data_IF_933308352067
#
_entry.id   IF_933308352067
#
_cell.length_a   1.000
_cell.length_b   1.000
_cell.length_c   1.000
_cell.angle_alpha   90.00
_cell.angle_beta   90.00
_cell.angle_gamma   90.00
#
_symmetry.space_group_name_H-M   'P 1'
#
loop_
_entity.id
_entity.type
_entity.pdbx_description
1 polymer ?
#
# COMPACT_ATOMS: atom_id res chain seq x y z
N UNK A 1 -15.71 -46.58 18.89
CA UNK A 1 -15.16 -45.81 17.83
C UNK A 1 -15.91 -44.78 17.97
N UNK A 2 -15.78 -43.94 18.65
CA UNK A 2 -16.56 -42.44 19.00
C UNK A 2 -15.54 -41.37 18.58
N UNK A 3 -15.54 -40.97 17.53
CA UNK A 3 -14.70 -39.80 16.91
C UNK A 3 -15.93 -39.21 16.81
N UNK A 4 -15.88 -37.95 18.48
CA UNK A 4 -17.05 -36.86 18.36
C UNK A 4 -17.52 -35.86 17.37
N UNK A 5 -18.30 -35.31 17.41
CA UNK A 5 -19.16 -34.82 16.07
C UNK A 5 -17.68 -33.39 16.13
N UNK A 6 -17.59 -32.75 16.72
CA UNK A 6 -16.38 -31.79 17.07
C UNK A 6 -15.51 -32.42 15.34
N UNK A 7 -14.68 -33.39 15.61
CA UNK A 7 -13.97 -33.89 15.10
C UNK A 7 -14.04 -33.79 13.58
N UNK A 8 -15.29 -33.99 13.42
CA UNK A 8 -15.74 -33.99 12.04
C UNK A 8 -15.52 -32.78 11.21
N UNK A 9 -16.23 -32.12 12.20
CA UNK A 9 -17.12 -30.53 12.21
C UNK A 9 -15.10 -29.80 11.47
N UNK A 10 -14.09 -30.57 12.31
CA UNK A 10 -12.71 -29.93 11.98
C UNK A 10 -12.32 -30.06 10.68
N UNK A 11 -12.68 -31.17 10.75
CA UNK A 11 -12.12 -32.19 9.56
C UNK A 11 -12.74 -31.56 8.24
N UNK A 12 -14.17 -30.93 8.00
CA UNK A 12 -14.08 -30.74 7.19
C UNK A 12 -14.22 -29.27 6.94
N UNK A 13 -14.41 -28.07 7.84
CA UNK A 13 -13.37 -26.65 8.24
C UNK A 13 -12.18 -26.98 7.20
N UNK A 14 -11.26 -27.61 7.76
CA UNK A 14 -10.05 -28.21 7.29
C UNK A 14 -10.09 -28.15 6.04
N UNK A 15 -10.72 -29.11 5.24
CA UNK A 15 -10.69 -28.85 3.75
C UNK A 15 -11.06 -27.64 3.09
N UNK A 16 -12.35 -27.42 3.69
CA UNK A 16 -12.88 -26.22 3.11
C UNK A 16 -12.04 -24.74 3.18
N UNK A 17 -11.10 -25.16 4.02
CA UNK A 17 -9.80 -23.99 4.43
C UNK A 17 -8.51 -24.11 2.78
N UNK A 18 -8.47 -25.31 2.77
CA UNK A 18 -7.50 -26.25 1.92
C UNK A 18 -7.89 -25.76 0.04
N UNK A 19 -9.19 -25.93 0.28
CA UNK A 19 -9.81 -24.99 -1.06
C UNK A 19 -9.98 -24.32 -1.10
N UNK A 20 -10.30 -23.58 -0.60
CA UNK A 20 -10.85 -22.11 -0.14
C UNK A 20 -9.24 -20.98 -0.98
N UNK A 21 -7.86 -21.45 0.14
CA UNK A 21 -6.41 -21.40 -0.58
C UNK A 21 -6.30 -21.64 -2.00
N UNK A 22 -6.97 -22.75 -2.57
CA UNK A 22 -6.32 -22.93 -4.04
C UNK A 22 -7.23 -22.33 -4.80
N UNK A 23 -8.50 -21.49 -4.62
CA UNK A 23 -9.29 -20.84 -5.58
C UNK A 23 -9.12 -19.50 -4.88
N UNK A 24 -8.32 -19.24 -4.48
CA UNK A 24 -7.92 -18.06 -4.13
C UNK A 24 -6.26 -17.15 -4.97
N UNK A 25 -5.47 -18.44 -5.24
CA UNK A 25 -4.72 -18.55 -5.30
C UNK A 25 -4.51 -18.45 -6.70
N UNK A 26 -5.76 -19.68 -7.25
CA UNK A 26 -6.32 -19.44 -8.76
C UNK A 26 -6.98 -17.88 -9.34
N UNK A 27 -7.31 -17.68 -8.36
CA UNK A 27 -8.23 -16.13 -8.49
C UNK A 27 -7.23 -15.25 -8.43
N UNK A 28 -6.12 -15.04 -8.08
CA UNK A 28 -5.27 -14.03 -7.72
C UNK A 28 -4.31 -14.17 -9.16
N UNK A 29 -3.74 -15.39 -9.69
CA UNK A 29 -3.06 -15.80 -11.31
C UNK A 29 -4.03 -15.21 -11.92
N UNK A 30 -5.43 -15.75 -12.26
CA UNK A 30 -6.73 -15.40 -13.68
C UNK A 30 -6.52 -13.90 -13.51
N UNK A 31 -6.18 -13.02 -12.23
CA UNK A 31 -6.37 -11.76 -11.96
C UNK A 31 -5.31 -11.26 -12.70
N UNK A 32 -3.92 -11.25 -12.40
CA UNK A 32 -2.81 -11.40 -13.04
C UNK A 32 -3.05 -11.25 -14.91
N UNK A 33 -3.02 -12.37 -15.13
CA UNK A 33 -3.63 -12.62 -16.69
C UNK A 33 -4.44 -12.01 -17.16
N UNK A 34 -5.60 -11.87 -16.38
CA UNK A 34 -6.74 -10.89 -17.30
C UNK A 34 -6.17 -9.12 -17.12
N UNK A 35 -5.34 -8.67 -16.18
CA UNK A 35 -4.89 -7.39 -16.24
C UNK A 35 -3.94 -7.54 -17.45
N UNK A 36 -3.18 -8.26 -17.82
CA UNK A 36 -2.11 -8.10 -18.88
C UNK A 36 -2.86 -8.10 -20.43
N UNK A 37 -3.70 -9.59 -20.45
CA UNK A 37 -4.42 -9.23 -21.74
C UNK A 37 -5.92 -8.20 -21.89
N UNK A 38 -6.38 -7.70 -20.56
CA UNK A 38 -7.21 -6.39 -21.27
C UNK A 38 -6.56 -5.25 -21.58
N UNK A 39 -5.21 -5.36 -21.00
CA UNK A 39 -4.12 -3.85 -21.38
C UNK A 39 -3.88 -3.82 -22.92
N UNK A 40 -3.51 -5.76 -23.60
CA UNK A 40 -3.46 -5.90 -24.86
C UNK A 40 -4.17 -5.55 -25.65
N UNK A 41 -5.68 -5.98 -24.92
CA UNK A 41 -6.86 -5.80 -25.77
C UNK A 41 -7.32 -3.96 -25.62
N UNK A 42 -6.95 -3.23 -24.86
CA UNK A 42 -6.95 -1.15 -25.41
C UNK A 42 -6.24 -1.15 -25.80
N UNK A 43 -4.84 -1.74 -26.25
CA UNK A 43 -3.86 -1.46 -26.53
C UNK A 43 -4.08 -1.35 -28.46
N UNK A 44 -4.48 -2.37 -28.64
CA UNK A 44 -5.62 -3.04 -30.23
C UNK A 44 -6.73 -2.44 -30.59
N UNK A 45 -7.52 -1.78 -29.66
CA UNK A 45 -8.55 -1.01 -29.76
C UNK A 45 -9.76 -1.60 -29.21
N UNK A 46 -9.81 -2.66 -29.06
CA UNK A 46 -10.50 -4.15 -29.19
C UNK A 46 -11.49 -4.15 -27.76
N UNK A 47 -12.33 -4.29 -27.64
CA UNK A 47 -13.22 -4.80 -26.27
C UNK A 47 -12.70 -5.84 -25.95
N UNK A 48 -12.77 -5.74 -24.36
CA UNK A 48 -12.09 -7.26 -23.61
C UNK A 48 -13.22 -8.05 -23.76
N UNK A 49 -13.01 -9.54 -24.12
CA UNK A 49 -14.17 -10.82 -24.68
C UNK A 49 -15.00 -11.19 -23.29
N UNK A 50 -15.98 -11.41 -24.22
CA UNK A 50 -17.33 -11.39 -22.51
C UNK A 50 -16.71 -13.06 -21.47
N UNK A 51 -15.91 -13.58 -22.13
CA UNK A 51 -15.93 -14.19 -21.29
C UNK A 51 -14.80 -14.11 -19.86
N UNK A 52 -14.20 -12.66 -19.59
CA UNK A 52 -13.53 -12.41 -18.79
C UNK A 52 -14.61 -12.47 -17.36
N UNK A 53 -15.62 -12.05 -18.03
CA UNK A 53 -16.87 -11.39 -17.04
C UNK A 53 -17.73 -12.95 -15.98
N UNK A 54 -17.23 -14.27 -16.77
CA UNK A 54 -18.11 -15.22 -16.82
C UNK A 54 -16.97 -16.04 -15.70
N UNK A 55 -15.29 -15.79 -15.79
CA UNK A 55 -14.58 -16.11 -14.99
C UNK A 55 -14.65 -15.18 -13.48
N UNK A 56 -14.77 -13.96 -13.93
CA UNK A 56 -14.59 -13.66 -12.40
C UNK A 56 -15.62 -13.74 -11.64
N UNK A 57 -16.94 -14.19 -12.63
CA UNK A 57 -17.87 -14.56 -11.77
C UNK A 57 -18.05 -15.48 -10.73
N UNK A 58 -17.27 -17.13 -11.66
CA UNK A 58 -17.40 -17.89 -10.88
C UNK A 58 -16.11 -18.25 -9.90
N UNK A 59 -15.36 -17.06 -9.66
CA UNK A 59 -14.34 -17.24 -8.49
C UNK A 59 -15.20 -16.45 -7.78
N UNK A 60 -16.20 -15.08 -7.59
CA UNK A 60 -17.34 -14.51 -6.79
C UNK A 60 -18.32 -15.71 -6.05
N UNK A 61 -18.81 -16.28 -6.96
CA UNK A 61 -19.83 -17.89 -6.67
C UNK A 61 -19.10 -18.53 -5.63
N UNK A 62 -17.85 -19.37 -6.29
CA UNK A 62 -17.11 -20.56 -4.91
C UNK A 62 -16.97 -19.10 -4.10
N UNK A 63 -16.38 -18.11 -3.44
CA UNK A 63 -16.17 -17.53 -2.39
C UNK A 63 -17.50 -17.38 -1.38
N UNK A 64 -18.47 -17.52 -2.25
CA UNK A 64 -19.80 -16.70 -1.54
C UNK A 64 -20.08 -18.46 -1.13
N UNK A 65 -19.80 -19.37 -1.83
CA UNK A 65 -20.58 -21.13 -1.20
C UNK A 65 -19.27 -20.85 -0.13
N UNK A 66 -18.17 -20.72 0.13
CA UNK A 66 -16.74 -20.82 0.89
C UNK A 66 -17.61 -19.89 2.47
N UNK A 67 -17.67 -18.86 2.52
CA UNK A 67 -18.14 -18.51 3.19
C UNK A 67 -19.99 -18.50 3.86
N UNK A 68 -20.53 -19.11 3.02
CA UNK A 68 -21.77 -19.58 3.37
C UNK A 68 -21.81 -21.01 4.27
N UNK A 69 -20.50 -21.88 3.46
CA UNK A 69 -20.44 -23.49 4.42
C UNK A 69 -20.01 -22.65 5.43
N UNK A 70 -18.79 -21.72 5.73
CA UNK A 70 -18.11 -21.51 7.32
C UNK A 70 -19.58 -20.90 7.91
N UNK A 71 -20.07 -20.24 7.55
CA UNK A 71 -21.18 -19.87 8.56
C UNK A 71 -22.00 -20.46 8.99
N UNK A 72 -22.42 -21.52 8.37
CA UNK A 72 -23.50 -22.80 8.49
C UNK A 72 -22.91 -23.60 9.48
N UNK A 73 -21.18 -23.84 9.52
CA UNK A 73 -20.61 -24.92 10.50
C UNK A 73 -20.37 -24.29 11.56
N UNK A 74 -20.12 -23.07 11.63
CA UNK A 74 -19.46 -22.03 13.04
C UNK A 74 -20.44 -21.75 13.30
N UNK A 75 -21.47 -21.35 12.93
CA UNK A 75 -22.88 -19.97 13.43
C UNK A 75 -22.87 -18.90 13.87
N UNK A 76 -22.67 -18.71 15.16
CA UNK A 76 -22.68 -17.64 15.92
C UNK A 76 -21.07 -17.21 16.44
N UNK A 77 -20.65 -18.46 16.62
CA UNK A 77 -19.27 -18.04 16.55
C UNK A 77 -18.71 -17.47 15.33
N UNK A 78 -18.94 -17.50 14.41
CA UNK A 78 -18.25 -17.03 13.17
C UNK A 78 -18.61 -15.24 13.67
N UNK A 79 -19.14 -14.58 14.54
CA UNK A 79 -19.02 -13.55 14.12
C UNK A 79 -18.28 -13.05 15.99
N UNK A 80 -18.49 -13.55 16.64
CA UNK A 80 -18.08 -13.55 18.11
C UNK A 80 -16.93 -14.52 18.42
N UNK A 81 -16.54 -15.51 18.08
CA UNK A 81 -15.13 -16.27 18.07
C UNK A 81 -14.05 -15.58 17.50
N UNK A 82 -12.85 -16.24 18.27
CA UNK A 82 -11.61 -15.14 18.03
C UNK A 82 -10.92 -14.91 17.19
N UNK A 83 -11.77 -15.50 15.65
CA UNK A 83 -11.31 -15.27 14.30
C UNK A 83 -12.19 -14.36 13.63
N UNK A 84 -13.15 -13.79 14.63
CA UNK A 84 -14.38 -12.83 13.76
C UNK A 84 -13.66 -11.69 12.88
N UNK A 85 -12.49 -10.96 13.58
CA UNK A 85 -12.52 -10.01 12.40
C UNK A 85 -12.02 -10.69 11.12
N UNK A 86 -11.60 -11.68 10.92
CA UNK A 86 -11.26 -12.17 9.46
C UNK A 86 -12.22 -12.74 9.03
N UNK A 87 -13.19 -13.36 9.47
CA UNK A 87 -14.32 -13.58 9.10
C UNK A 87 -15.74 -12.33 8.79
N UNK A 88 -15.47 -11.21 9.59
CA UNK A 88 -16.42 -10.26 8.46
C UNK A 88 -15.14 -9.26 7.68
N UNK A 89 -14.21 -9.31 7.63
CA UNK A 89 -13.40 -9.07 6.54
C UNK A 89 -13.27 -9.61 5.20
N UNK A 90 -13.85 -11.09 5.33
CA UNK A 90 -13.77 -11.74 4.39
C UNK A 90 -15.84 -11.78 3.72
N UNK A 91 -16.51 -11.27 4.33
CA UNK A 91 -17.53 -11.13 3.85
C UNK A 91 -17.67 -9.59 3.45
N UNK A 92 -17.00 -8.69 3.91
CA UNK A 92 -16.62 -7.38 3.39
C UNK A 92 -16.01 -7.66 2.15
N UNK A 93 -15.16 -8.22 1.57
CA UNK A 93 -14.36 -8.51 0.38
C UNK A 93 -15.50 -8.98 -0.56
N UNK A 94 -16.25 -10.05 -0.02
CA UNK A 94 -16.89 -10.68 -1.30
C UNK A 94 -18.45 -10.23 -1.38
N UNK A 95 -18.60 -8.83 -0.59
CA UNK A 95 -19.91 -7.75 -0.91
C UNK A 95 -19.09 -7.03 -2.12
N UNK A 96 -18.01 -6.45 -1.55
CA UNK A 96 -17.57 -5.26 -2.88
C UNK A 96 -17.23 -5.99 -4.10
N UNK A 97 -16.97 -7.33 -3.87
CA UNK A 97 -15.89 -8.30 -5.47
C UNK A 97 -17.88 -8.22 -6.18
N UNK A 98 -19.05 -8.44 -5.57
CA UNK A 98 -20.21 -8.34 -5.71
C UNK A 98 -20.61 -7.15 -6.76
N UNK A 99 -20.54 -6.53 -5.75
CA UNK A 99 -20.47 -4.61 -6.52
C UNK A 99 -19.54 -4.12 -7.62
N UNK A 100 -19.02 -4.66 -7.77
CA UNK A 100 -18.01 -4.75 -8.71
C UNK A 100 -18.43 -5.15 -10.03
N UNK A 101 -18.20 -6.43 -9.98
CA UNK A 101 -19.56 -7.19 -10.86
C UNK A 101 -20.97 -6.72 -11.35
N UNK A 102 -21.87 -6.03 -10.51
CA UNK A 102 -22.95 -5.72 -10.47
C UNK A 102 -22.79 -4.70 -11.54
N UNK A 103 -21.85 -3.82 -11.29
CA UNK A 103 -21.72 -2.02 -11.60
C UNK A 103 -20.95 -2.76 -13.15
N UNK A 104 -20.03 -3.96 -13.19
CA UNK A 104 -19.41 -3.70 -14.44
C UNK A 104 -20.76 -4.41 -15.57
N UNK A 105 -21.61 -4.59 -14.92
CA UNK A 105 -23.14 -5.41 -15.93
C UNK A 105 -24.18 -4.34 -16.06
N UNK A 106 -23.92 -3.84 -15.49
CA UNK A 106 -25.07 -2.31 -15.99
C UNK A 106 -24.88 -1.38 -16.53
N UNK A 107 -22.96 -1.50 -16.55
CA UNK A 107 -22.23 -0.33 -18.10
C UNK A 107 -22.71 1.02 -17.74
N UNK A 108 -23.08 1.31 -16.75
CA UNK A 108 -23.61 3.22 -16.20
C UNK A 108 -22.15 3.53 -16.10
N UNK A 109 -22.18 4.87 -17.16
CA UNK A 109 -20.55 5.76 -17.16
C UNK A 109 -20.07 6.17 -15.60
N UNK A 110 -20.78 5.95 -14.85
CA UNK A 110 -19.32 6.06 -13.36
C UNK A 110 -18.32 5.03 -13.50
N UNK A 111 -18.35 3.83 -14.45
CA UNK A 111 -17.39 3.37 -14.26
C UNK A 111 -15.76 4.39 -14.76
N UNK A 112 -15.54 5.45 -14.45
CA UNK A 112 -14.19 6.42 -14.39
C UNK A 112 -14.22 6.41 -12.36
N UNK A 113 -14.91 6.52 -11.58
CA UNK A 113 -14.49 6.11 -10.43
C UNK A 113 -14.46 4.92 -9.66
N UNK A 114 -15.43 3.96 -10.70
CA UNK A 114 -14.55 2.11 -10.38
C UNK A 114 -13.52 1.91 -10.68
N UNK A 115 -12.59 2.93 -11.39
CA UNK A 115 -11.08 2.42 -11.39
C UNK A 115 -10.17 2.00 -9.91
N UNK A 116 -11.38 2.44 -9.02
CA UNK A 116 -10.66 2.48 -7.52
C UNK A 116 -11.04 0.98 -6.97
N UNK A 117 -12.13 0.39 -7.77
CA UNK A 117 -12.37 -0.92 -7.17
C UNK A 117 -11.84 -1.91 -7.67
N UNK A 118 -11.19 -1.42 -8.90
CA UNK A 118 -9.72 -2.77 -9.60
C UNK A 118 -8.45 -2.85 -8.10
N UNK A 119 -8.28 -1.45 -7.47
CA UNK A 119 -7.36 -1.41 -6.42
C UNK A 119 -8.05 -2.38 -5.25
N UNK A 120 -9.28 -2.82 -5.10
CA UNK A 120 -10.09 -3.73 -4.12
C UNK A 120 -9.56 -5.56 -4.37
N UNK A 121 -9.30 -5.68 -6.23
CA UNK A 121 -9.10 -7.01 -6.77
C UNK A 121 -8.05 -7.49 -5.70
N UNK A 122 -7.45 -6.69 -5.62
CA UNK A 122 -5.85 -6.64 -4.84
C UNK A 122 -5.68 -6.62 -3.67
N UNK A 123 -6.75 -6.31 -2.38
CA UNK A 123 -7.28 -6.91 -1.56
C UNK A 123 -7.44 -8.16 -0.96
N UNK A 124 -7.63 -8.60 -2.05
CA UNK A 124 -8.06 -10.65 -2.20
C UNK A 124 -6.46 -11.12 -1.89
N UNK A 125 -5.50 -10.60 -2.36
CA UNK A 125 -4.16 -11.07 -1.87
C UNK A 125 -3.78 -11.02 -0.10
N UNK A 126 -4.41 -9.68 0.24
CA UNK A 126 -4.26 -9.71 1.89
C UNK A 126 -4.85 -10.55 2.57
N UNK A 127 -6.03 -11.45 1.82
CA UNK A 127 -6.84 -12.89 2.21
C UNK A 127 -5.90 -14.06 2.47
N UNK A 128 -5.03 -14.03 0.93
CA UNK A 128 -4.21 -15.29 1.46
C UNK A 128 -2.96 -14.80 2.27
N UNK A 129 -3.05 -13.81 2.97
CA UNK A 129 -1.86 -13.87 3.68
C UNK A 129 -1.65 -14.29 5.06
N UNK A 130 -3.46 -13.83 5.65
CA UNK A 130 -3.92 -14.09 6.85
C UNK A 130 -4.02 -16.04 6.76
N UNK A 131 -4.43 -16.76 5.64
CA UNK A 131 -5.37 -18.25 6.07
C UNK A 131 -3.62 -18.99 6.17
N UNK A 132 -2.72 -18.04 5.67
CA UNK A 132 -1.01 -19.42 5.90
C UNK A 132 -0.75 -18.49 7.34
N UNK A 133 -0.46 -19.49 7.92
CA UNK A 133 0.01 -19.20 9.93
C UNK A 133 1.40 -18.65 9.52
N UNK A 134 2.51 -18.65 8.57
CA UNK A 134 3.67 -17.78 8.44
C UNK A 134 2.87 -16.52 8.17
N UNK A 135 2.65 -16.04 7.17
CA UNK A 135 2.43 -14.75 6.76
C UNK A 135 1.46 -13.86 7.63
N UNK A 136 0.51 -14.99 8.19
CA UNK A 136 -0.50 -14.31 9.48
C UNK A 136 0.58 -13.71 10.68
N UNK A 137 1.66 -14.15 11.12
CA UNK A 137 2.59 -14.33 11.54
C UNK A 137 3.40 -12.99 11.24
N UNK A 138 3.58 -12.67 10.16
CA UNK A 138 4.15 -11.63 9.60
C UNK A 138 3.71 -10.28 9.43
N UNK A 139 2.47 -10.55 9.08
CA UNK A 139 1.00 -9.16 9.39
C UNK A 139 1.08 -9.07 10.50
N UNK A 140 0.86 -9.84 11.70
CA UNK A 140 1.16 -9.37 13.08
C UNK A 140 1.96 -8.56 13.34
N UNK A 141 3.22 -9.02 13.45
CA UNK A 141 4.40 -8.50 13.55
C UNK A 141 4.45 -6.83 12.62
N UNK A 142 4.12 -6.77 11.23
CA UNK A 142 4.51 -5.49 11.10
C UNK A 142 3.03 -4.58 11.21
N UNK A 143 1.61 -5.56 11.87
CA UNK A 143 0.83 -4.19 12.37
C UNK A 143 1.24 -4.15 13.86
N UNK A 144 1.91 -5.12 14.58
CA UNK A 144 2.43 -4.50 16.06
C UNK A 144 3.21 -3.32 15.74
N UNK A 145 4.17 -3.43 14.62
CA UNK A 145 4.99 -2.30 14.55
C UNK A 145 5.09 -0.78 13.74
N UNK A 146 3.83 -1.03 13.29
CA UNK A 146 2.95 -0.03 12.56
C UNK A 146 3.05 1.60 13.11
N UNK A 147 2.38 1.24 14.60
CA UNK A 147 2.34 2.69 15.51
C UNK A 147 3.39 3.44 15.34
N UNK A 148 4.87 2.35 15.68
CA UNK A 148 6.17 2.94 16.16
C UNK A 148 6.74 3.07 14.36
N UNK A 149 6.65 3.04 12.80
CA UNK A 149 6.63 3.37 11.45
C UNK A 149 6.30 4.48 11.82
N UNK A 150 4.39 4.74 12.32
CA UNK A 150 3.94 5.70 11.79
C UNK A 150 4.15 6.93 12.87
N UNK A 151 4.79 7.02 13.79
CA UNK A 151 5.23 7.84 14.51
C UNK A 151 7.16 8.79 14.02
N UNK A 152 7.75 7.15 13.67
CA UNK A 152 9.22 7.30 13.07
C UNK A 152 8.90 8.23 11.41
N UNK A 153 7.96 8.04 10.86
CA UNK A 153 7.51 9.07 9.56
C UNK A 153 7.26 10.18 9.97
N UNK A 154 6.37 10.44 10.64
CA UNK A 154 6.25 11.85 11.47
C UNK A 154 6.97 12.55 11.79
N UNK A 155 8.07 11.90 12.59
CA UNK A 155 9.20 12.59 12.62
C UNK A 155 10.63 12.84 11.54
N UNK A 156 10.58 12.26 10.48
CA UNK A 156 11.22 12.25 9.51
C UNK A 156 10.31 13.43 8.64
N UNK A 157 8.93 13.39 8.72
CA UNK A 157 8.27 14.18 7.81
C UNK A 157 8.64 15.93 8.25
N UNK A 158 8.58 16.00 9.64
CA UNK A 158 9.06 17.03 10.38
C UNK A 158 10.01 17.76 10.09
N UNK A 159 11.66 16.84 10.35
CA UNK A 159 12.62 17.26 9.78
C UNK A 159 13.15 17.53 8.32
N UNK A 160 12.31 16.46 7.75
CA UNK A 160 11.75 17.56 5.91
C UNK A 160 11.38 18.72 6.33
N UNK A 161 10.11 19.12 7.06
CA UNK A 161 9.46 19.90 6.78
C UNK A 161 10.62 21.21 7.82
N UNK A 162 10.89 21.34 8.50
CA UNK A 162 11.93 22.38 9.50
C UNK A 162 12.92 22.78 8.33
N UNK A 163 13.81 21.72 7.86
CA UNK A 163 14.81 21.84 6.87
C UNK A 163 14.06 22.58 5.93
N UNK A 164 13.13 22.31 5.07
CA UNK A 164 12.94 23.11 3.80
C UNK A 164 11.96 24.20 4.33
N UNK A 165 11.27 25.03 5.49
CA UNK A 165 11.42 26.24 5.79
C UNK A 165 12.39 27.09 5.51
N UNK A 166 13.50 26.63 6.20
CA UNK A 166 15.17 27.66 6.69
C UNK A 166 15.23 27.72 5.68
N UNK A 167 15.48 26.61 4.03
CA UNK A 167 16.09 26.90 2.49
C UNK A 167 14.97 27.63 1.63
N UNK A 168 13.54 27.66 2.15
CA UNK A 168 12.64 28.51 1.41
C UNK A 168 12.71 30.18 1.94
N UNK A 169 12.92 30.34 3.30
CA UNK A 169 13.35 31.59 3.47
C UNK A 169 14.60 32.13 2.98
N UNK A 170 15.72 31.71 2.32
CA UNK A 170 16.94 31.48 1.34
C UNK A 170 15.90 32.17 0.29
N UNK A 171 15.51 31.51 -0.31
CA UNK A 171 14.97 31.36 -1.47
C UNK A 171 14.28 32.67 -1.75
N UNK A 172 13.06 32.95 -0.87
CA UNK A 172 12.68 33.77 -0.69
C UNK A 172 12.71 34.84 -0.79
N UNK A 173 13.85 35.28 0.00
CA UNK A 173 14.69 36.50 0.59
C UNK A 173 15.56 36.63 -1.09
N UNK A 174 15.90 35.87 -1.45
CA UNK A 174 16.95 35.73 -2.47
C UNK A 174 15.80 36.39 -3.79
N UNK A 175 14.77 35.72 -4.12
CA UNK A 175 13.43 36.08 -4.80
C UNK A 175 13.39 37.57 -4.65
N UNK A 176 13.28 37.99 -3.82
CA UNK A 176 12.77 39.89 -3.18
C UNK A 176 13.96 40.79 -3.60
N UNK A 177 14.99 40.03 -3.58
CA UNK A 177 16.05 40.97 -4.01
C UNK A 177 16.30 41.34 -5.21
N UNK A 178 16.37 40.18 -5.84
CA UNK A 178 16.87 39.60 -7.90
C UNK A 178 15.92 39.70 -8.77
N UNK A 179 14.96 39.32 -8.04
CA UNK A 179 13.46 38.83 -8.91
C UNK A 179 13.46 37.52 -9.75
N UNK A 180 12.72 37.37 -10.38
CA UNK A 180 12.55 35.87 -10.77
C UNK A 180 13.87 35.46 -11.93
N UNK A 181 13.63 36.56 -12.40
CA UNK A 181 14.94 36.88 -14.09
C UNK A 181 16.21 36.38 -13.82
N UNK A 182 17.00 36.66 -12.51
CA UNK A 182 17.96 36.13 -12.26
C UNK A 182 18.34 34.79 -11.62
N UNK A 183 16.99 34.32 -11.63
CA UNK A 183 17.24 33.08 -10.54
C UNK A 183 17.57 31.78 -11.61
N UNK A 184 18.56 30.97 -11.10
CA UNK A 184 18.47 30.10 -11.78
C UNK A 184 17.82 28.68 -12.03
N UNK A 185 17.63 28.37 -12.76
CA UNK A 185 16.26 27.39 -13.22
C UNK A 185 16.25 26.45 -12.41
N UNK A 186 17.26 25.66 -11.88
CA UNK A 186 16.98 24.73 -11.13
C UNK A 186 16.88 24.66 -9.79
N UNK A 187 17.14 25.84 -9.38
CA UNK A 187 16.72 26.88 -8.37
C UNK A 187 14.98 26.73 -7.84
N UNK A 188 14.75 27.26 -9.07
CA UNK A 188 13.20 27.24 -8.82
C UNK A 188 12.60 25.99 -9.16
N UNK A 189 13.45 24.93 -9.69
CA UNK A 189 12.63 23.29 -10.16
C UNK A 189 12.68 22.58 -9.06
N UNK A 190 13.58 22.61 -7.91
CA UNK A 190 13.72 22.45 -6.94
C UNK A 190 13.20 22.60 -5.54
N UNK A 191 13.64 24.14 -5.57
CA UNK A 191 12.94 24.65 -4.24
C UNK A 191 12.14 26.25 -4.32
N UNK A 192 11.10 26.10 -5.81
CA UNK A 192 10.35 26.63 -6.20
C UNK A 192 9.17 26.96 -4.86
N UNK A 193 8.78 26.07 -4.13
CA UNK A 193 7.58 26.21 -2.95
C UNK A 193 7.96 24.65 -2.30
N UNK A 194 7.47 25.35 -0.99
CA UNK A 194 7.30 24.40 0.30
C UNK A 194 7.93 22.95 -0.09
N UNK A 195 6.69 22.14 -1.13
CA UNK A 195 6.34 20.51 -0.96
C UNK A 195 7.77 20.52 -2.05
N UNK A 196 8.29 21.07 -2.73
CA UNK A 196 9.08 20.92 -3.89
C UNK A 196 9.97 20.61 -3.25
N UNK A 197 10.58 22.10 -1.83
CA UNK A 197 11.45 21.92 -1.07
C UNK A 197 11.46 20.52 -0.40
N UNK A 198 10.42 20.08 0.27
CA UNK A 198 10.38 18.84 0.70
C UNK A 198 10.87 17.26 -0.17
N UNK A 199 9.96 17.32 -1.21
CA UNK A 199 10.33 16.29 -1.93
C UNK A 199 11.57 16.27 -2.34
N UNK A 200 12.50 17.22 -2.56
CA UNK A 200 13.79 17.79 -2.60
C UNK A 200 15.24 16.95 -1.99
N UNK A 201 14.08 17.13 -0.70
CA UNK A 201 15.13 16.80 0.85
C UNK A 201 14.94 15.33 0.84
N UNK A 202 14.01 15.11 0.18
CA UNK A 202 13.67 13.47 0.54
C UNK A 202 14.27 12.85 -0.67
N UNK A 203 14.64 13.14 -1.86
CA UNK A 203 15.19 12.81 -2.98
C UNK A 203 16.54 12.67 -2.85
N UNK A 204 17.12 13.47 -1.82
CA UNK A 204 18.40 13.25 -1.60
C UNK A 204 18.93 12.25 -0.62
N UNK A 205 18.35 11.80 0.21
CA UNK A 205 18.11 10.49 1.38
C UNK A 205 18.21 9.20 0.51
N UNK A 206 16.85 9.34 -0.18
CA UNK A 206 16.39 8.34 -0.46
C UNK A 206 17.05 7.54 -2.07
N UNK A 207 18.04 8.26 -2.42
CA UNK A 207 18.79 7.87 -3.56
C UNK A 207 18.02 8.32 -5.09
N UNK A 208 17.09 9.49 -5.00
CA UNK A 208 16.12 9.88 -6.27
C UNK A 208 16.76 10.93 -6.80
N UNK A 209 17.78 11.57 -6.50
CA UNK A 209 18.87 12.43 -7.08
C UNK A 209 20.35 12.74 -6.24
N UNK A 210 21.23 12.95 -7.07
CA UNK A 210 22.37 13.14 -6.52
C UNK A 210 22.18 14.47 -5.23
N UNK A 211 22.56 14.40 -3.94
CA UNK A 211 22.47 15.57 -2.98
C UNK A 211 23.46 16.86 -3.25
N UNK A 212 24.75 16.43 -4.35
CA UNK A 212 25.55 17.43 -4.87
C UNK A 212 24.48 17.89 -5.57
N UNK A 213 23.69 17.67 -6.72
CA UNK A 213 23.01 18.18 -7.46
C UNK A 213 22.16 19.07 -7.06
N UNK A 214 21.53 18.77 -5.95
CA UNK A 214 20.42 19.51 -5.16
C UNK A 214 20.82 20.57 -4.57
N UNK A 215 22.68 20.17 -4.03
CA UNK A 215 23.07 21.66 -2.88
C UNK A 215 23.62 22.67 -3.95
N UNK A 216 24.11 22.21 -5.33
CA UNK A 216 24.37 23.07 -5.98
C UNK A 216 23.60 24.97 -6.13
N UNK A 217 22.81 24.57 -6.40
CA UNK A 217 22.04 25.63 -6.66
C UNK A 217 21.48 27.03 -5.36
N UNK A 218 21.91 25.83 -4.07
CA UNK A 218 21.70 26.91 -2.90
C UNK A 218 23.26 27.30 -2.43
N UNK A 219 24.47 26.31 -2.97
CA UNK A 219 26.08 27.38 -2.99
C UNK A 219 26.24 28.03 -3.56
N UNK A 220 25.37 28.33 -4.62
CA UNK A 220 25.95 29.65 -5.29
C UNK A 220 24.85 30.70 -4.64
N UNK A 221 24.07 30.68 -3.72
CA UNK A 221 23.53 31.51 -2.77
C UNK A 221 24.23 31.93 -1.55
N UNK A 222 24.80 30.92 -0.94
CA UNK A 222 25.64 30.54 0.00
C UNK A 222 26.79 29.15 0.41
N UNK A 223 27.95 29.08 0.51
CA UNK A 223 28.83 28.05 0.68
C UNK A 223 28.20 27.03 2.02
N UNK A 224 27.60 27.92 2.88
CA UNK A 224 27.50 27.37 3.97
C UNK A 224 26.33 25.71 4.07
N UNK A 225 25.44 26.33 2.70
CA UNK A 225 24.69 24.97 2.26
C UNK A 225 24.80 23.75 2.27
N UNK A 226 26.62 23.21 1.97
CA UNK A 226 27.00 22.59 1.09
C UNK A 226 27.61 21.40 2.96
N UNK A 227 27.62 22.56 3.69
CA UNK A 227 27.89 21.59 5.25
C UNK A 227 26.11 21.64 5.31
N UNK A 228 25.57 22.20 5.58
CA UNK A 228 23.76 22.00 5.80
C UNK A 228 23.00 20.77 5.46
N UNK A 229 23.70 20.41 3.76
CA UNK A 229 23.25 19.37 3.72
C UNK A 229 23.86 18.14 3.95
N UNK A 230 25.16 18.01 4.49
CA UNK A 230 25.82 16.92 4.69
C UNK A 230 25.25 17.00 5.88
N UNK A 231 25.28 17.59 7.15
CA UNK A 231 24.57 17.44 8.26
C UNK A 231 23.68 16.66 8.31
N UNK A 232 22.71 16.99 7.30
CA UNK A 232 20.87 16.52 7.24
C UNK A 232 21.36 15.27 6.76
N UNK A 233 21.90 14.70 5.62
CA UNK A 233 22.15 13.75 5.38
C UNK A 233 22.78 12.46 6.36
N UNK A 234 23.56 12.99 7.48
CA UNK A 234 23.79 12.30 8.49
C UNK A 234 23.59 12.18 9.61
N UNK A 235 22.40 12.77 9.92
CA UNK A 235 21.30 13.17 10.80
C UNK A 235 19.97 12.28 10.53
N UNK A 236 19.74 12.28 8.58
CA UNK A 236 18.80 11.27 8.87
C UNK A 236 18.72 10.06 8.34
N UNK A 237 20.31 10.28 7.59
CA UNK A 237 20.78 8.50 7.00
C UNK A 237 21.59 7.83 8.38
N UNK A 238 22.27 8.23 8.67
CA UNK A 238 22.63 8.06 9.80
C UNK A 238 22.23 7.92 11.56
N UNK A 239 21.78 8.82 11.50
CA UNK A 239 20.66 9.06 12.77
C UNK A 239 19.34 8.64 12.98
N UNK A 240 18.59 9.11 12.00
CA UNK A 240 16.94 8.82 11.78
C UNK A 240 16.38 7.44 11.35
N UNK A 241 17.10 7.04 10.19
CA UNK A 241 17.11 5.87 9.47
C UNK A 241 17.31 4.72 10.65
N UNK A 242 18.56 4.83 11.24
CA UNK A 242 18.62 3.55 12.03
C UNK A 242 18.15 3.82 13.62
N UNK A 243 17.90 4.93 13.84
CA UNK A 243 16.78 5.18 14.97
C UNK A 243 15.77 3.94 14.74
N UNK A 244 15.01 4.23 13.41
CA UNK A 244 13.45 3.70 13.19
C UNK A 244 14.01 2.45 13.34
N UNK A 245 15.45 2.03 12.51
CA UNK A 245 15.40 0.63 12.35
C UNK A 245 15.28 -0.44 13.77
N UNK A 246 16.34 0.26 14.64
CA UNK A 246 16.19 0.18 15.78
C UNK A 246 15.07 -0.05 16.88
N UNK A 247 14.26 0.82 16.45
CA UNK A 247 12.77 0.88 17.59
C UNK A 247 12.01 -0.43 17.49
N UNK A 248 12.22 -0.53 15.24
CA UNK A 248 11.73 -1.88 14.42
C UNK A 248 11.70 -3.01 15.12
N UNK A 249 13.14 -3.20 15.39
CA UNK A 249 13.85 -4.54 16.08
C UNK A 249 12.74 -4.70 17.57
N UNK A 250 13.06 -3.94 18.43
CA UNK A 250 12.63 -3.72 19.68
C UNK A 250 11.48 -4.47 19.68
N UNK A 251 10.53 -3.46 18.67
CA UNK A 251 9.47 -3.96 19.03
C UNK A 251 8.73 -5.34 18.29
N UNK A 252 9.85 -5.93 16.90
CA UNK A 252 9.55 -7.12 16.70
C UNK A 252 10.33 -7.77 17.86
N UNK A 253 11.00 -7.93 18.85
CA UNK A 253 11.91 -8.54 19.67
C UNK A 253 11.08 -9.16 21.01
N UNK A 254 9.89 -7.97 21.31
CA UNK A 254 9.04 -8.32 22.42
C UNK A 254 7.77 -8.78 22.19
#
# INVERSE_FOLDING_TARGET
DLQSPKTRIDKVLSTVEVVSTLVLVANVIWMAIATELSMQYVKMGEATPGYFFWVDLSFVIAMCVEVVTKLLLVRMDFFIGPGHRWNVFDVVLIILAAVDLLLSAANLSFVRLLRGLRAIRATRVIRTAHVVPELRLMFASVTASAASLFWAFVLLILVLFLCALGVQQTVHSRLESHGIVDMHENLLKYYGSLPRTMLSLFMAISGGTDWKSLAEPLVHISPFYILAYVLFIILTIFGLLNILTAVFVEKTSN
#
